data_IF_494012847991
#
_entry.id   IF_494012847991
#
_cell.length_a   1.000
_cell.length_b   1.000
_cell.length_c   1.000
_cell.angle_alpha   90.00
_cell.angle_beta   90.00
_cell.angle_gamma   90.00
#
_symmetry.space_group_name_H-M   'P 1'
#
loop_
_entity.id
_entity.type
_entity.pdbx_description
1 polymer ?
#
# COMPACT_ATOMS: atom_id res chain seq x y z
N UNK A 1 62.47 46.27 -56.46
CA UNK A 1 61.11 45.68 -56.25
C UNK A 1 60.87 45.25 -54.91
N UNK A 2 60.07 46.26 -53.75
CA UNK A 2 59.83 45.84 -53.28
C UNK A 2 58.46 45.61 -52.61
N UNK A 3 57.93 44.22 -51.96
CA UNK A 3 56.87 43.47 -51.86
C UNK A 3 56.55 43.92 -50.25
N UNK A 4 55.74 45.10 -50.05
CA UNK A 4 54.88 45.16 -49.02
C UNK A 4 54.03 44.44 -48.50
N UNK A 5 53.96 43.82 -47.23
CA UNK A 5 53.30 43.16 -47.18
C UNK A 5 52.16 43.69 -46.17
N UNK A 6 51.01 43.73 -45.81
CA UNK A 6 50.09 44.30 -44.87
C UNK A 6 49.64 42.90 -44.14
N UNK A 7 49.92 43.23 -42.88
CA UNK A 7 49.68 42.53 -41.94
C UNK A 7 48.11 43.04 -41.29
N UNK A 8 46.66 42.09 -41.27
CA UNK A 8 45.78 42.26 -41.01
C UNK A 8 45.66 41.78 -39.67
N UNK A 9 45.50 42.75 -38.63
CA UNK A 9 45.33 42.23 -37.44
C UNK A 9 43.66 42.02 -37.02
N UNK A 10 43.20 41.05 -37.16
CA UNK A 10 42.27 40.46 -36.54
C UNK A 10 41.67 40.42 -34.92
N UNK A 11 41.26 41.56 -34.44
CA UNK A 11 40.37 41.56 -33.36
C UNK A 11 39.82 40.48 -32.90
N UNK A 12 40.14 39.28 -32.06
CA UNK A 12 38.67 38.50 -31.82
C UNK A 12 37.94 39.26 -30.48
N UNK A 13 37.44 40.21 -30.68
CA UNK A 13 36.21 40.60 -29.45
C UNK A 13 35.72 38.95 -28.58
N UNK A 14 35.89 38.89 -27.23
CA UNK A 14 35.22 38.29 -26.50
C UNK A 14 33.84 38.55 -26.25
N UNK A 15 32.95 36.83 -26.81
CA UNK A 15 31.83 36.84 -26.82
C UNK A 15 31.76 36.76 -25.15
N UNK A 16 30.97 37.76 -24.09
CA UNK A 16 30.55 37.72 -22.91
C UNK A 16 28.83 37.14 -22.99
N UNK A 17 28.87 35.95 -22.81
CA UNK A 17 27.47 35.28 -22.82
C UNK A 17 26.81 35.92 -21.15
N UNK A 18 26.08 37.01 -21.55
CA UNK A 18 25.04 37.47 -19.81
C UNK A 18 24.53 36.05 -19.89
N UNK A 19 24.89 35.27 -19.02
CA UNK A 19 24.39 34.53 -17.86
C UNK A 19 22.82 35.22 -17.50
N UNK A 20 21.56 35.40 -18.07
CA UNK A 20 20.59 35.90 -17.43
C UNK A 20 20.67 35.77 -15.69
N UNK A 21 20.58 36.25 -14.79
CA UNK A 21 20.55 36.04 -12.97
C UNK A 21 18.85 35.59 -13.25
N UNK A 22 18.95 34.26 -12.52
CA UNK A 22 18.05 33.70 -12.51
C UNK A 22 16.98 34.42 -11.32
N UNK A 23 15.72 34.30 -11.41
CA UNK A 23 15.13 35.37 -10.23
C UNK A 23 14.11 34.42 -9.84
N UNK A 24 13.60 34.46 -8.62
CA UNK A 24 12.60 33.49 -7.72
C UNK A 24 11.51 33.55 -8.41
N UNK A 25 11.06 34.21 -9.28
CA UNK A 25 9.85 34.08 -10.08
C UNK A 25 9.56 32.99 -11.24
N UNK A 26 10.98 32.72 -11.75
CA UNK A 26 11.64 31.88 -12.69
C UNK A 26 11.11 30.57 -12.44
N UNK A 27 11.13 30.00 -10.90
CA UNK A 27 10.58 28.58 -10.87
C UNK A 27 9.61 28.24 -9.99
N UNK A 28 8.78 30.04 -9.80
CA UNK A 28 7.34 29.82 -9.10
C UNK A 28 6.32 30.02 -9.83
N UNK A 29 5.38 29.21 -9.73
CA UNK A 29 3.56 28.37 -10.31
C UNK A 29 2.76 28.52 -9.37
N UNK A 30 1.11 28.79 -9.79
CA UNK A 30 0.32 28.60 -9.24
C UNK A 30 -0.64 28.61 -9.56
N UNK A 31 -0.71 27.43 -10.35
CA UNK A 31 -1.60 26.62 -10.49
C UNK A 31 -0.82 25.24 -11.04
N UNK A 32 -1.16 24.22 -10.92
CA UNK A 32 -2.78 23.66 -10.34
C UNK A 32 -2.67 23.95 -8.41
N UNK A 33 -4.13 24.57 -8.49
CA UNK A 33 -4.19 25.08 -6.90
C UNK A 33 -4.38 23.79 -6.11
N UNK A 34 -3.63 23.62 -5.13
CA UNK A 34 -4.28 21.87 -4.53
C UNK A 34 -5.79 22.16 -3.77
N UNK A 35 -6.15 21.28 -3.58
CA UNK A 35 -8.01 21.10 -3.21
C UNK A 35 -7.43 21.23 -1.74
N UNK A 36 -8.72 21.80 -0.99
CA UNK A 36 -8.05 21.70 0.52
C UNK A 36 -9.26 20.58 0.87
N UNK A 37 -8.63 19.50 1.87
CA UNK A 37 -8.90 18.86 2.28
C UNK A 37 -9.08 19.03 3.59
N UNK A 38 -9.92 18.23 4.90
CA UNK A 38 -10.47 18.46 6.26
C UNK A 38 -9.58 17.67 6.66
N UNK A 39 -8.38 17.57 7.49
CA UNK A 39 -8.05 16.53 8.52
C UNK A 39 -8.86 15.91 9.19
N UNK A 40 -9.03 14.44 9.51
CA UNK A 40 -9.35 13.61 10.82
C UNK A 40 -9.48 14.52 11.77
N UNK A 41 -10.47 14.33 13.08
CA UNK A 41 -9.16 14.91 14.32
C UNK A 41 -8.50 14.47 14.88
N UNK A 42 -8.38 12.91 14.78
CA UNK A 42 -6.85 12.54 15.05
C UNK A 42 -6.14 11.83 13.45
N UNK A 43 -5.05 11.27 13.77
CA UNK A 43 -4.30 10.62 12.91
C UNK A 43 -5.06 9.65 12.35
N UNK A 44 -6.00 8.55 12.97
CA UNK A 44 -6.63 7.73 12.63
C UNK A 44 -7.82 7.86 11.96
N UNK A 45 -8.58 9.16 12.04
CA UNK A 45 -9.65 9.34 11.55
C UNK A 45 -9.36 9.40 10.15
N UNK A 46 -10.63 9.19 9.58
CA UNK A 46 -10.77 9.68 8.27
C UNK A 46 -10.83 11.11 7.75
N UNK A 47 -9.87 11.95 6.81
CA UNK A 47 -9.95 13.01 6.18
C UNK A 47 -11.36 12.87 4.99
N UNK A 48 -11.82 14.43 4.99
CA UNK A 48 -12.72 14.76 3.89
C UNK A 48 -13.08 14.17 2.94
N UNK A 49 -12.09 13.50 2.05
CA UNK A 49 -11.26 13.12 0.86
C UNK A 49 -11.67 11.66 0.80
N UNK A 50 -11.65 10.92 1.97
CA UNK A 50 -11.79 9.54 2.22
C UNK A 50 -12.78 8.78 2.20
N UNK A 51 -12.61 7.62 1.05
CA UNK A 51 -13.63 6.74 1.20
C UNK A 51 -13.40 5.82 2.64
N UNK A 52 -14.73 5.99 3.27
CA UNK A 52 -14.92 5.02 4.43
C UNK A 52 -15.30 3.82 4.07
N UNK A 53 -14.18 2.32 4.68
CA UNK A 53 -14.78 1.33 3.80
C UNK A 53 -15.26 0.46 5.39
N UNK A 54 -14.63 0.50 6.56
CA UNK A 54 -15.65 0.22 7.66
C UNK A 54 -15.67 1.35 8.86
N UNK A 55 -16.79 1.85 9.06
CA UNK A 55 -17.05 2.43 10.21
C UNK A 55 -17.50 1.72 11.82
N UNK A 56 -17.71 0.49 11.27
CA UNK A 56 -18.30 -0.30 13.00
C UNK A 56 -19.69 -0.45 12.56
N UNK A 57 -20.13 0.27 11.73
CA UNK A 57 -21.86 0.03 11.64
C UNK A 57 -22.36 -1.42 10.72
N UNK A 58 -21.80 -1.40 9.57
CA UNK A 58 -22.18 -2.56 8.43
C UNK A 58 -20.54 -3.31 7.07
N UNK A 59 -20.83 -4.12 6.48
CA UNK A 59 -20.24 -4.75 5.44
C UNK A 59 -20.62 -3.93 4.28
N UNK A 60 -21.62 -2.75 4.05
CA UNK A 60 -21.79 -2.28 2.91
C UNK A 60 -21.07 -2.00 1.61
N UNK A 61 -19.72 -1.75 2.47
CA UNK A 61 -18.57 -1.51 1.13
C UNK A 61 -17.83 -2.65 0.66
N UNK A 62 -18.47 -4.10 1.39
CA UNK A 62 -17.80 -5.24 1.61
C UNK A 62 -18.76 -6.15 0.90
N UNK A 63 -17.84 -7.04 -0.07
CA UNK A 63 -18.26 -8.57 -0.46
C UNK A 63 -17.92 -9.75 -0.46
N UNK A 64 -18.38 -11.01 -0.70
CA UNK A 64 -17.10 -12.46 -0.71
C UNK A 64 -16.32 -12.57 -1.88
N UNK A 65 -15.13 -12.66 -1.52
CA UNK A 65 -14.13 -12.57 -2.41
C UNK A 65 -13.67 -13.85 -3.55
N UNK A 66 -14.95 -14.68 -3.04
CA UNK A 66 -14.68 -16.28 -4.25
C UNK A 66 -16.22 -16.01 -4.57
N UNK A 67 -17.43 -15.26 -4.15
CA UNK A 67 -18.52 -15.33 -5.06
C UNK A 67 -18.90 -13.76 -4.78
N UNK A 68 -18.95 -12.46 -5.83
CA UNK A 68 -19.26 -11.57 -5.68
C UNK A 68 -20.93 -11.03 -6.16
N UNK A 69 -21.29 -11.95 -5.93
CA UNK A 69 -22.81 -11.80 -5.85
C UNK A 69 -23.46 -11.58 -4.34
N UNK A 70 -22.43 -12.30 -3.56
CA UNK A 70 -22.99 -12.67 -2.02
C UNK A 70 -21.94 -11.45 -1.42
N UNK A 71 -22.80 -11.09 -0.30
CA UNK A 71 -22.46 -9.87 0.43
C UNK A 71 -21.26 -10.58 1.10
N UNK A 72 -20.12 -9.51 2.33
CA UNK A 72 -19.65 -10.18 2.91
C UNK A 72 -19.82 -10.92 4.48
N UNK A 73 -19.32 -12.38 4.56
CA UNK A 73 -19.56 -12.61 5.59
C UNK A 73 -19.67 -12.78 7.11
N UNK A 74 -18.56 -11.92 7.37
CA UNK A 74 -17.71 -11.45 8.31
C UNK A 74 -18.31 -11.18 9.65
N UNK A 75 -18.54 -11.42 10.70
CA UNK A 75 -19.14 -10.97 11.85
C UNK A 75 -18.82 -9.32 12.37
N UNK A 76 -20.09 -8.78 12.35
CA UNK A 76 -19.99 -7.38 13.02
C UNK A 76 -20.67 -7.39 14.17
N UNK A 77 -20.24 -6.86 15.72
CA UNK A 77 -20.13 -6.49 16.77
C UNK A 77 -19.46 -5.42 17.38
N UNK A 78 -20.25 -4.67 17.95
CA UNK A 78 -19.92 -3.28 18.75
C UNK A 78 -18.85 -2.50 17.98
N UNK A 79 -18.81 -2.48 16.50
CA UNK A 79 -18.14 -1.62 15.72
C UNK A 79 -17.09 -2.34 15.34
N UNK A 80 -16.55 -3.58 15.43
CA UNK A 80 -15.57 -4.43 15.28
C UNK A 80 -16.14 -5.67 14.40
N UNK A 81 -14.90 -5.91 13.27
CA UNK A 81 -15.49 -6.89 12.20
C UNK A 81 -14.65 -7.77 12.89
N UNK A 82 -15.27 -9.27 12.59
CA UNK A 82 -14.17 -10.05 13.22
C UNK A 82 -14.21 -11.26 11.77
N UNK A 83 -12.96 -11.77 11.08
CA UNK A 83 -13.29 -12.82 10.42
C UNK A 83 -14.12 -13.98 10.58
N UNK A 84 -14.43 -14.49 9.52
CA UNK A 84 -15.26 -15.92 9.70
C UNK A 84 -14.36 -16.43 8.64
N UNK A 85 -13.93 -17.48 9.04
CA UNK A 85 -13.24 -18.22 7.65
C UNK A 85 -13.89 -19.26 7.29
N UNK A 86 -14.88 -19.84 7.84
CA UNK A 86 -15.91 -20.11 6.78
C UNK A 86 -16.56 -19.53 5.57
N UNK A 87 -16.45 -18.24 5.83
CA UNK A 87 -17.21 -17.38 4.84
C UNK A 87 -16.12 -17.20 4.25
N UNK A 88 -14.91 -17.49 3.83
CA UNK A 88 -13.71 -16.62 3.61
C UNK A 88 -13.65 -15.09 3.21
N UNK A 89 -12.41 -15.17 2.47
CA UNK A 89 -11.99 -13.71 1.86
C UNK A 89 -13.23 -12.62 1.93
N UNK A 90 -13.08 -11.75 2.08
CA UNK A 90 -13.91 -10.69 1.66
C UNK A 90 -13.28 -9.23 0.82
N UNK A 91 -13.63 -8.74 -0.21
CA UNK A 91 -12.81 -7.41 -0.88
C UNK A 91 -14.05 -6.28 -0.96
N UNK A 92 -13.31 -5.29 -1.06
CA UNK A 92 -13.99 -4.11 -1.51
C UNK A 92 -15.43 -4.39 -2.86
N UNK A 93 -15.89 -3.65 -2.74
CA UNK A 93 -16.81 -3.52 -3.87
C UNK A 93 -16.38 -2.91 -4.96
N UNK A 94 -15.74 -1.64 -4.11
CA UNK A 94 -15.15 -0.76 -5.36
C UNK A 94 -13.72 -0.98 -5.24
N UNK A 95 -12.70 -0.95 -6.55
CA UNK A 95 -11.49 -0.86 -7.12
C UNK A 95 -10.97 0.55 -6.85
N UNK A 96 -9.28 0.57 -6.66
CA UNK A 96 -9.00 1.73 -6.58
C UNK A 96 -7.34 1.20 -6.75
N UNK A 97 -6.66 2.71 -7.60
CA UNK A 97 -5.52 2.81 -8.16
C UNK A 97 -4.41 3.13 -7.13
N UNK A 98 -4.26 4.29 -7.04
CA UNK A 98 -3.42 5.23 -6.18
C UNK A 98 -4.09 5.32 -5.13
N UNK A 99 -3.42 4.94 -3.50
CA UNK A 99 -4.31 5.22 -2.24
C UNK A 99 -3.35 5.31 -1.47
N UNK A 100 -3.80 6.20 -0.16
CA UNK A 100 -3.65 6.00 1.19
C UNK A 100 -4.37 5.15 1.79
N UNK A 101 -4.35 4.38 2.69
CA UNK A 101 -5.12 3.31 3.08
C UNK A 101 -4.91 3.77 5.03
N UNK A 102 -5.90 3.72 5.71
CA UNK A 102 -5.38 3.30 7.34
C UNK A 102 -6.75 1.69 7.64
N UNK A 103 -5.62 1.26 8.24
CA UNK A 103 -6.15 -0.07 8.43
C UNK A 103 -6.11 -0.63 9.95
N UNK A 104 -7.20 -0.81 11.08
CA UNK A 104 -6.83 -1.23 12.23
C UNK A 104 -7.56 -2.65 12.74
N UNK A 105 -6.20 -3.58 13.24
CA UNK A 105 -6.38 -4.76 13.34
C UNK A 105 -6.00 -5.19 14.48
N UNK A 106 -6.96 -6.35 15.14
CA UNK A 106 -6.28 -6.86 16.90
C UNK A 106 -6.39 -8.26 16.71
N UNK A 107 -4.95 -8.91 17.27
CA UNK A 107 -5.11 -10.26 17.07
C UNK A 107 -5.68 -10.55 18.64
N UNK A 108 -6.59 -11.58 19.06
CA UNK A 108 -7.18 -12.08 20.60
C UNK A 108 -6.21 -11.95 21.29
N UNK A 109 -6.72 -11.11 22.60
CA UNK A 109 -5.53 -11.80 23.90
C UNK A 109 -5.47 -13.43 24.30
N UNK A 110 -6.33 -14.12 23.87
CA UNK A 110 -6.35 -15.81 23.92
C UNK A 110 -5.71 -16.46 22.64
N UNK A 111 -5.15 -15.37 21.81
CA UNK A 111 -4.62 -16.16 20.77
C UNK A 111 -3.52 -17.73 20.63
N UNK A 112 -3.80 -18.36 19.87
CA UNK A 112 -3.01 -19.89 20.19
C UNK A 112 -2.31 -20.04 19.21
N UNK A 113 -1.32 -21.24 19.04
CA UNK A 113 -0.70 -21.64 18.01
C UNK A 113 0.59 -20.79 17.89
N UNK A 114 1.53 -21.27 16.57
CA UNK A 114 2.99 -20.07 16.71
C UNK A 114 3.05 -20.49 15.04
N UNK A 115 4.15 -19.38 14.59
CA UNK A 115 5.45 -19.55 13.74
C UNK A 115 3.86 -19.07 12.54
N UNK A 116 3.19 -19.44 11.64
CA UNK A 116 2.39 -18.83 10.28
C UNK A 116 1.32 -19.13 10.92
N UNK A 117 0.85 -19.98 11.63
CA UNK A 117 -0.51 -20.49 12.36
C UNK A 117 -0.61 -19.49 13.67
N UNK A 118 -0.54 -18.56 13.69
CA UNK A 118 -0.76 -17.85 15.20
C UNK A 118 -1.17 -16.46 14.90
N UNK A 119 -2.51 -16.33 14.26
CA UNK A 119 -3.06 -14.87 14.22
C UNK A 119 -2.94 -14.32 12.85
N UNK A 120 -2.84 -15.26 11.76
CA UNK A 120 -2.70 -15.10 10.43
C UNK A 120 -4.01 -14.66 9.93
N UNK A 121 -3.63 -13.44 8.70
CA UNK A 121 -4.20 -12.82 7.76
C UNK A 121 -3.66 -12.16 6.66
N UNK A 122 -4.43 -11.31 5.84
CA UNK A 122 -3.39 -10.60 4.52
C UNK A 122 -4.38 -9.50 4.18
N UNK A 123 -3.70 -8.24 4.06
CA UNK A 123 -3.98 -7.43 3.49
C UNK A 123 -3.61 -7.27 2.02
N UNK A 124 -4.75 -7.58 1.22
CA UNK A 124 -4.09 -7.61 -0.11
C UNK A 124 -4.09 -6.26 -0.98
N UNK A 125 -3.31 -5.32 -1.06
CA UNK A 125 -3.35 -3.88 -1.41
C UNK A 125 -4.16 -4.11 -2.67
N UNK A 126 -4.06 -4.97 -3.83
CA UNK A 126 -4.46 -4.75 -4.87
C UNK A 126 -5.09 -6.50 -5.17
N UNK A 127 -6.07 -6.97 -5.27
CA UNK A 127 -6.49 -8.58 -5.52
C UNK A 127 -7.11 -8.63 -6.66
N UNK A 128 -5.86 -9.79 -7.27
CA UNK A 128 -5.95 -9.16 -8.89
C UNK A 128 -6.60 -11.06 -9.13
N UNK A 129 -7.57 -11.48 -8.52
CA UNK A 129 -7.92 -12.77 -8.77
C UNK A 129 -8.51 -13.38 -7.53
N UNK A 130 -9.03 -15.07 -7.83
CA UNK A 130 -9.58 -15.44 -6.71
C UNK A 130 -8.78 -15.98 -5.61
N UNK A 131 -9.01 -16.58 -4.23
CA UNK A 131 -8.25 -17.14 -3.34
C UNK A 131 -7.48 -16.18 -3.08
N UNK A 132 -5.86 -16.06 -2.95
CA UNK A 132 -4.82 -14.94 -2.20
C UNK A 132 -4.22 -14.71 -3.64
N UNK A 133 -4.86 -14.57 -4.53
CA UNK A 133 -4.19 -13.63 -6.09
C UNK A 133 -4.07 -12.50 -5.56
N UNK A 134 -2.61 -11.40 -5.66
CA UNK A 134 -2.36 -9.90 -5.48
C UNK A 134 -1.43 -9.63 -4.86
N UNK A 135 -1.39 -8.61 -3.98
CA UNK A 135 -0.34 -7.83 -3.31
C UNK A 135 -0.59 -7.76 -1.70
N UNK A 136 0.49 -8.81 -0.93
CA UNK A 136 -0.26 -9.30 0.10
C UNK A 136 0.75 -8.49 0.99
N UNK A 137 0.00 -7.51 2.26
CA UNK A 137 0.59 -6.91 3.26
C UNK A 137 0.73 -7.70 4.35
N UNK A 138 1.74 -8.64 5.01
CA UNK A 138 0.66 -9.82 5.81
C UNK A 138 0.40 -9.05 7.35
N UNK A 139 -0.40 -9.84 7.65
CA UNK A 139 -0.98 -9.98 9.17
C UNK A 139 -0.66 -11.07 9.80
N UNK A 140 0.13 -11.08 11.18
CA UNK A 140 0.81 -11.98 11.74
C UNK A 140 0.66 -11.36 13.41
N UNK A 141 0.32 -11.99 14.54
CA UNK A 141 1.40 -12.47 15.33
C UNK A 141 2.38 -12.51 15.42
N UNK A 142 3.15 -11.32 15.63
CA UNK A 142 4.86 -11.45 16.35
C UNK A 142 5.47 -10.84 17.10
N UNK A 143 4.57 -10.13 18.13
CA UNK A 143 4.88 -10.50 19.51
C UNK A 143 5.76 -11.34 19.98
N UNK A 144 6.12 -11.92 20.27
CA UNK A 144 6.81 -12.56 20.90
C UNK A 144 6.39 -13.99 20.11
N UNK A 145 6.40 -14.10 18.89
CA UNK A 145 6.23 -15.43 18.07
C UNK A 145 7.41 -15.36 16.77
N UNK A 146 8.02 -16.21 16.55
CA UNK A 146 9.00 -16.64 15.68
C UNK A 146 8.41 -17.58 14.59
N UNK A 147 9.32 -16.77 13.07
CA UNK A 147 8.52 -17.21 11.86
C UNK A 147 9.93 -16.67 10.87
N UNK A 148 9.64 -17.34 9.64
CA UNK A 148 10.54 -16.65 8.86
C UNK A 148 10.73 -14.79 8.76
N UNK A 149 12.05 -14.35 8.50
CA UNK A 149 11.45 -12.85 8.57
C UNK A 149 10.81 -11.91 7.22
N UNK A 150 10.53 -12.92 6.46
CA UNK A 150 9.54 -12.35 4.95
C UNK A 150 7.97 -12.88 5.05
N UNK A 151 7.53 -13.32 6.18
CA UNK A 151 6.28 -13.77 6.68
C UNK A 151 5.83 -12.95 7.70
N UNK A 152 6.86 -11.99 8.45
CA UNK A 152 6.38 -11.23 9.66
C UNK A 152 5.86 -10.66 9.45
N UNK A 153 4.92 -9.93 10.43
CA UNK A 153 3.86 -8.37 10.32
C UNK A 153 4.01 -7.87 9.76
N UNK A 154 3.68 -6.72 8.58
CA UNK A 154 4.18 -5.62 7.78
C UNK A 154 5.14 -6.34 7.18
N UNK A 155 5.34 -7.53 6.83
CA UNK A 155 6.03 -7.80 5.34
C UNK A 155 5.32 -7.65 4.39
N UNK A 156 5.46 -7.32 2.82
CA UNK A 156 5.52 -7.89 1.71
C UNK A 156 5.61 -8.99 1.72
N UNK A 157 4.65 -10.22 1.78
CA UNK A 157 4.77 -11.20 1.90
C UNK A 157 5.78 -12.28 0.93
N UNK A 158 6.76 -12.87 1.29
CA UNK A 158 7.62 -13.64 1.04
C UNK A 158 8.48 -12.59 -0.50
N UNK A 159 8.91 -10.92 -0.65
CA UNK A 159 9.02 -10.13 -0.83
C UNK A 159 10.25 -9.64 -0.37
N UNK A 160 9.67 -8.48 0.66
CA UNK A 160 10.28 -8.09 1.86
C UNK A 160 9.93 -8.37 3.02
N UNK A 161 10.87 -8.24 3.75
CA UNK A 161 10.83 -8.35 5.29
C UNK A 161 10.33 -6.85 5.68
N UNK A 162 9.79 -6.80 7.00
CA UNK A 162 9.70 -5.66 7.71
C UNK A 162 10.84 -5.09 8.27
N UNK A 163 11.55 -3.61 8.04
CA UNK A 163 12.32 -3.21 8.35
C UNK A 163 12.86 -3.11 10.20
N UNK A 164 11.88 -3.47 10.99
CA UNK A 164 11.70 -3.81 12.29
C UNK A 164 10.07 -4.55 12.42
N UNK A 165 10.31 -5.40 13.65
CA UNK A 165 8.81 -5.59 14.36
C UNK A 165 8.42 -4.67 15.33
N UNK A 166 7.30 -3.95 14.65
CA UNK A 166 6.83 -3.32 15.29
C UNK A 166 5.51 -3.72 16.18
N UNK A 167 5.07 -4.68 16.12
CA UNK A 167 3.72 -5.35 16.74
C UNK A 167 3.58 -5.03 18.21
N UNK A 168 2.40 -5.07 18.90
CA UNK A 168 1.87 -4.57 20.10
C UNK A 168 1.32 -6.25 20.69
N UNK A 169 1.09 -6.31 21.76
CA UNK A 169 0.64 -7.48 22.68
C UNK A 169 -0.27 -7.84 21.50
N UNK A 170 -0.64 -9.33 21.69
CA UNK A 170 -2.59 -9.80 21.53
C UNK A 170 -3.08 -9.29 22.55
N UNK A 171 -3.86 -8.87 22.20
CA UNK A 171 -5.37 -8.26 22.51
C UNK A 171 -5.15 -6.26 22.55
N UNK A 172 -4.37 -6.09 21.98
CA UNK A 172 -4.02 -4.66 21.68
C UNK A 172 -4.52 -4.38 20.25
N UNK A 173 -4.71 -3.20 20.11
CA UNK A 173 -5.61 -2.63 18.40
C UNK A 173 -3.87 -2.32 17.92
N UNK A 174 -4.03 -2.42 16.35
CA UNK A 174 -2.57 -2.37 15.85
C UNK A 174 -3.15 -1.71 14.75
N UNK A 175 -2.24 -0.92 13.79
CA UNK A 175 -2.30 -0.11 12.74
C UNK A 175 -1.62 -0.04 11.31
N UNK A 176 -2.25 -0.73 10.29
CA UNK A 176 -1.09 -0.32 9.24
C UNK A 176 -1.90 1.23 8.49
N UNK A 177 -0.95 1.94 8.39
CA UNK A 177 -0.96 3.24 7.63
C UNK A 177 0.05 3.18 6.29
N UNK A 178 -0.88 3.05 4.92
CA UNK A 178 -0.02 2.37 3.76
C UNK A 178 -0.42 3.17 2.59
N UNK A 179 0.86 3.97 1.57
CA UNK A 179 0.68 4.41 0.46
C UNK A 179 0.97 3.54 -0.37
N UNK A 180 0.06 3.17 -0.87
CA UNK A 180 0.02 2.03 -2.21
C UNK A 180 0.10 2.75 -3.07
N UNK A 181 1.23 2.60 -4.95
CA UNK A 181 1.31 2.67 -5.74
C UNK A 181 0.61 2.02 -6.43
N UNK A 182 0.25 1.52 -7.25
CA UNK A 182 -0.47 0.61 -8.32
C UNK A 182 0.51 0.58 -9.52
N UNK A 183 0.86 -0.58 -10.32
CA UNK A 183 2.22 -0.58 -11.04
C UNK A 183 1.23 -0.28 -12.27
N UNK A 184 2.01 0.05 -13.55
CA UNK A 184 1.38 0.40 -14.68
C UNK A 184 2.14 -0.11 -15.69
N UNK A 185 0.69 -0.72 -16.47
CA UNK A 185 1.69 -1.56 -17.89
C UNK A 185 1.22 -0.84 -19.14
N UNK A 186 1.88 -1.22 -20.07
CA UNK A 186 2.26 -0.53 -21.37
C UNK A 186 0.79 -1.17 -21.97
N UNK A 187 0.57 -0.51 -23.40
CA UNK A 187 -0.49 -1.31 -24.19
C UNK A 187 -0.32 -2.67 -24.40
N UNK A 188 0.68 -3.07 -24.71
CA UNK A 188 1.06 -4.43 -25.19
C UNK A 188 1.19 -5.90 -23.88
N UNK A 189 0.58 -5.17 -22.37
CA UNK A 189 0.70 -5.95 -21.23
C UNK A 189 1.62 -6.06 -20.71
N UNK A 190 3.36 -4.73 -21.53
CA UNK A 190 4.45 -5.26 -20.56
C UNK A 190 4.54 -4.44 -19.14
N UNK A 191 5.03 -4.87 -18.40
CA UNK A 191 5.44 -4.24 -17.48
C UNK A 191 6.09 -2.33 -17.14
N UNK A 192 5.48 -1.26 -17.08
CA UNK A 192 6.30 0.56 -17.37
C UNK A 192 6.52 0.40 -16.24
N UNK A 193 6.10 0.35 -15.14
CA UNK A 193 6.45 0.44 -13.96
C UNK A 193 5.94 -0.16 -12.74
N UNK A 194 6.76 -0.92 -11.64
CA UNK A 194 6.12 -1.77 -11.07
C UNK A 194 5.30 -1.03 -9.82
N UNK A 195 4.54 -2.10 -9.04
CA UNK A 195 3.89 -1.26 -8.01
C UNK A 195 4.81 -0.67 -6.52
N UNK A 196 4.40 0.08 -6.01
CA UNK A 196 5.00 0.46 -5.05
C UNK A 196 4.58 0.62 -3.29
N UNK A 197 5.57 0.31 -2.29
CA UNK A 197 4.58 0.38 -1.28
C UNK A 197 5.47 1.28 0.01
N UNK A 198 4.22 1.95 0.96
CA UNK A 198 5.17 2.50 1.95
C UNK A 198 4.23 2.23 3.61
N UNK A 199 4.85 2.08 4.11
CA UNK A 199 4.19 1.17 5.27
C UNK A 199 4.49 1.74 6.43
N UNK A 200 3.80 1.98 7.47
CA UNK A 200 4.05 2.72 8.91
C UNK A 200 2.85 1.29 9.62
N UNK A 201 3.74 0.13 10.18
CA UNK A 201 3.00 -0.45 11.49
C UNK A 201 2.97 0.57 12.86
N UNK A 202 2.14 0.43 13.78
CA UNK A 202 2.12 1.24 14.73
C UNK A 202 2.40 2.75 15.20
N UNK A 203 2.24 3.51 13.83
CA UNK A 203 3.68 4.68 13.42
C UNK A 203 4.99 4.65 13.45
N UNK A 204 5.33 3.24 12.92
CA UNK A 204 6.61 2.94 12.88
C UNK A 204 7.14 2.16 11.52
N UNK A 205 7.58 3.21 10.55
CA UNK A 205 8.05 2.67 9.16
C UNK A 205 8.47 1.04 9.15
N UNK A 206 7.86 0.51 8.67
CA UNK A 206 8.49 -1.13 8.30
C UNK A 206 8.73 -1.11 6.44
N UNK A 207 8.22 -0.45 5.81
CA UNK A 207 8.61 -0.57 4.32
C UNK A 207 8.66 0.78 3.60
N UNK A 208 9.82 1.20 3.09
CA UNK A 208 10.07 2.25 2.94
C UNK A 208 10.44 2.58 1.16
N UNK A 209 8.75 2.54 0.58
CA UNK A 209 9.40 3.11 -0.91
C UNK A 209 9.28 1.56 -2.14
N UNK A 210 9.05 0.63 -1.13
CA UNK A 210 9.15 -0.83 -1.75
C UNK A 210 8.99 -0.87 -3.07
N UNK A 211 9.70 -1.78 -4.26
CA UNK A 211 9.54 -1.86 -5.41
C UNK A 211 8.98 -2.95 -5.12
N UNK A 212 7.69 -3.65 -5.49
CA UNK A 212 7.15 -4.70 -4.93
C UNK A 212 7.67 -5.75 -6.78
N UNK A 213 8.09 -6.70 -7.17
CA UNK A 213 9.03 -8.08 -7.92
C UNK A 213 7.27 -8.47 -8.66
N UNK A 214 6.55 -8.15 -8.01
CA UNK A 214 5.09 -8.87 -8.70
C UNK A 214 3.69 -9.36 -7.36
N UNK A 215 2.81 -9.81 -7.97
CA UNK A 215 1.91 -10.06 -7.12
C UNK A 215 2.39 -11.66 -6.17
N UNK A 216 2.10 -11.49 -5.34
CA UNK A 216 2.53 -12.48 -3.90
C UNK A 216 2.14 -13.83 -4.28
N UNK A 217 3.06 -15.10 -4.28
CA UNK A 217 3.29 -16.45 -4.38
C UNK A 217 3.58 -17.18 -3.01
N UNK A 218 2.88 -17.99 -3.27
CA UNK A 218 3.33 -18.96 -1.61
C UNK A 218 4.33 -19.54 -2.32
N UNK A 219 4.58 -20.15 -3.26
CA UNK A 219 5.88 -20.78 -3.88
C UNK A 219 6.08 -20.10 -5.40
N UNK A 220 7.47 -19.81 -5.64
CA UNK A 220 7.78 -19.64 -6.53
C UNK A 220 8.66 -17.80 -6.71
N UNK A 221 8.96 -17.33 -7.44
CA UNK A 221 9.53 -15.78 -7.42
C UNK A 221 8.52 -15.64 -8.04
N UNK A 222 7.58 -14.33 -7.51
CA UNK A 222 6.85 -12.94 -7.65
C UNK A 222 7.47 -12.61 -9.15
N UNK A 223 6.23 -12.55 -10.04
CA UNK A 223 6.76 -11.51 -11.61
C UNK A 223 5.61 -11.03 -12.16
N UNK A 224 5.53 -9.94 -12.88
CA UNK A 224 4.39 -9.11 -13.35
C UNK A 224 3.85 -10.66 -14.60
N UNK A 225 3.42 -11.21 -14.18
CA UNK A 225 2.96 -11.94 -15.60
C UNK A 225 1.76 -11.54 -16.58
N UNK A 226 0.66 -10.75 -16.23
CA UNK A 226 -0.50 -10.54 -16.38
C UNK A 226 -0.75 -8.30 -16.07
N UNK A 227 -1.08 -8.20 -17.04
CA UNK A 227 -1.72 -6.77 -16.97
C UNK A 227 -2.62 -6.51 -16.26
N UNK A 228 -3.21 -5.68 -15.30
CA UNK A 228 -4.25 -5.14 -14.18
C UNK A 228 -4.29 -3.92 -14.21
N UNK A 229 -5.76 -3.64 -14.01
CA UNK A 229 -6.38 -1.97 -14.00
C UNK A 229 -6.11 -1.85 -12.50
N UNK A 230 -7.20 -0.84 -11.69
CA UNK A 230 -7.51 -0.52 -10.88
C UNK A 230 -8.45 -1.98 -10.12
N UNK A 231 -7.95 -1.90 -8.77
CA UNK A 231 -8.57 -3.67 -8.26
C UNK A 231 -9.16 -3.26 -6.69
N UNK A 232 -9.81 -4.03 -6.34
CA UNK A 232 -10.23 -4.08 -4.97
C UNK A 232 -9.09 -4.89 -3.73
N UNK A 233 -9.76 -4.43 -2.55
CA UNK A 233 -8.83 -4.15 -1.64
C UNK A 233 -9.27 -5.56 -0.81
N UNK A 234 -8.75 -6.11 -0.55
CA UNK A 234 -8.83 -7.84 -0.05
C UNK A 234 -8.76 -8.01 1.74
N UNK A 235 -9.32 -8.67 2.57
CA UNK A 235 -9.18 -9.15 3.20
C UNK A 235 -9.07 -10.74 3.14
N UNK A 236 -8.22 -11.29 4.22
CA UNK A 236 -8.22 -12.73 4.32
C UNK A 236 -8.25 -13.31 5.28
N UNK A 237 -9.53 -14.77 5.36
CA UNK A 237 -9.65 -15.02 6.29
C UNK A 237 -8.83 -16.59 6.04
N UNK A 238 -7.99 -16.48 6.66
CA UNK A 238 -6.79 -17.53 6.83
C UNK A 238 -7.14 -19.01 7.64
N UNK A 239 -6.94 -20.13 7.02
CA UNK A 239 -7.50 -21.06 7.09
C UNK A 239 -6.37 -22.10 8.67
N UNK A 240 -5.80 -21.18 9.12
CA UNK A 240 -5.09 -22.37 10.28
C UNK A 240 -6.37 -22.05 11.47
N UNK A 241 -5.95 -22.81 12.76
CA UNK A 241 -6.47 -23.03 13.53
C UNK A 241 -6.78 -22.50 14.90
N UNK A 242 -5.90 -21.25 14.67
CA UNK A 242 -5.68 -20.21 15.68
C UNK A 242 -7.22 -18.99 15.45
N UNK A 243 -7.56 -18.61 16.71
CA UNK A 243 -8.59 -17.53 16.94
C UNK A 243 -8.69 -16.84 15.88
N UNK A 244 -9.95 -16.26 15.43
CA UNK A 244 -10.06 -15.35 14.50
C UNK A 244 -9.67 -13.99 14.67
N UNK A 245 -9.05 -13.08 13.42
CA UNK A 245 -8.72 -11.73 14.20
C UNK A 245 -9.71 -10.75 13.65
N UNK A 246 -9.73 -9.42 14.14
CA UNK A 246 -10.79 -8.14 14.06
C UNK A 246 -9.61 -6.97 13.61
N UNK A 247 -11.07 -6.28 12.97
CA UNK A 247 -10.36 -5.56 12.28
C UNK A 247 -11.80 -3.98 12.93
N UNK A 248 -11.28 -2.72 12.28
CA UNK A 248 -12.19 -1.66 12.56
C UNK A 248 -11.51 -1.21 11.93
N UNK A 249 -12.04 0.67 11.89
CA UNK A 249 -11.68 2.01 11.37
C UNK A 249 -10.84 1.63 9.92
N UNK A 250 -11.92 1.36 8.75
CA UNK A 250 -10.79 1.15 7.88
C UNK A 250 -11.42 2.24 6.64
N UNK A 251 -10.24 3.25 6.01
CA UNK A 251 -10.43 3.69 4.96
C UNK A 251 -9.62 4.23 4.14
N UNK A 252 -10.07 4.86 2.95
CA UNK A 252 -9.27 4.75 1.90
C UNK A 252 -9.00 6.22 1.34
N UNK A 253 -8.09 6.66 0.96
CA UNK A 253 -8.21 8.20 0.28
C UNK A 253 -7.08 8.22 -1.06
N UNK A 254 -7.70 7.82 -2.18
CA UNK A 254 -7.30 8.06 -3.59
C UNK A 254 -6.48 8.68 -3.94
N UNK A 255 -5.63 8.69 -4.80
CA UNK A 255 -4.71 9.69 -5.28
C UNK A 255 -4.01 9.76 -6.71
#
# INVERSE_FOLDING_TARGET
MNKSFCLVLAMALPATQLFAQAKPEDTEYYTPVPAVVTPGATNSMPPSDAVVLFDGSNLDQWESANDTTQAAGWNVHDGIMTVSKTAGNIRTKQSFSNYQLHIEYRIPADITGSGQARGNSGVFLASTGSGDSGYELQVLDNYNNKTYVNGQAGSIYKQSPPLVNACKKPGEWQSYDVIWTAPLFNADGSLQSPARVTVLHNGVLVQNNFALLGPTLYIGKPAYTHAHGPSPIKLQAHGDKSEPISYRNIWVRPL
#
